data_IF_205106224214
#
_entry.id   IF_205106224214
#
_cell.length_a   1.000
_cell.length_b   1.000
_cell.length_c   1.000
_cell.angle_alpha   90.00
_cell.angle_beta   90.00
_cell.angle_gamma   90.00
#
_symmetry.space_group_name_H-M   'P 1'
#
loop_
_entity.id
_entity.type
_entity.pdbx_description
1 polymer ?
#
# COMPACT_ATOMS: atom_id res chain seq x y z
N UNK A 1 -0.04 5.38 -6.23
CA UNK A 1 -0.40 4.04 -5.36
C UNK A 1 -1.22 2.65 -5.79
N UNK A 2 -1.13 1.54 -5.06
CA UNK A 2 -2.23 0.68 -5.45
C UNK A 2 -2.47 -0.46 -4.32
N UNK A 3 -4.03 -0.90 -4.42
CA UNK A 3 -4.34 -1.47 -3.03
C UNK A 3 -3.58 -2.94 -2.99
N UNK A 4 -3.24 -3.53 -1.95
CA UNK A 4 -2.33 -4.71 -2.61
C UNK A 4 -3.20 -6.10 -2.02
N UNK A 5 -4.56 -5.98 -1.01
CA UNK A 5 -4.67 -6.72 -0.86
C UNK A 5 -6.15 -6.61 -0.11
N UNK A 6 -7.41 -7.52 0.00
CA UNK A 6 -8.69 -7.50 0.93
C UNK A 6 -9.61 -6.97 -0.95
N UNK A 7 -10.85 -6.39 0.09
CA UNK A 7 -11.86 -6.20 -0.81
C UNK A 7 -11.72 -5.50 -2.06
N UNK A 8 -11.19 -4.06 -1.88
CA UNK A 8 -10.31 -3.16 -2.97
C UNK A 8 -9.40 -3.49 -3.63
N UNK A 9 -8.51 -4.63 -3.22
CA UNK A 9 -7.32 -5.09 -4.20
C UNK A 9 -7.05 -4.56 -5.71
N UNK A 10 -6.17 -4.28 -6.09
CA UNK A 10 -5.93 -3.57 -7.65
C UNK A 10 -6.41 -2.10 -7.74
N UNK A 11 -7.13 -1.54 -6.98
CA UNK A 11 -7.93 -0.36 -6.96
C UNK A 11 -6.27 0.77 -6.95
N UNK A 12 -6.62 1.42 -7.62
CA UNK A 12 -5.38 2.89 -7.97
C UNK A 12 -5.77 3.62 -6.99
N UNK A 13 -4.76 4.31 -6.56
CA UNK A 13 -5.37 5.35 -5.75
C UNK A 13 -4.24 6.62 -6.55
N UNK A 14 -5.26 8.32 -6.87
CA UNK A 14 -4.39 9.38 -7.81
C UNK A 14 -3.66 9.71 -6.13
N UNK A 15 -2.34 10.05 -6.15
CA UNK A 15 -1.06 10.87 -5.39
C UNK A 15 -1.12 11.82 -6.53
N UNK A 16 -1.39 13.13 -5.79
CA UNK A 16 -0.88 14.18 -6.39
C UNK A 16 0.82 14.04 -6.21
N UNK A 17 1.22 14.70 -7.59
CA UNK A 17 2.44 14.88 -8.05
C UNK A 17 3.51 15.57 -7.17
N UNK A 18 3.02 16.34 -5.93
CA UNK A 18 3.73 17.01 -5.44
C UNK A 18 3.75 16.71 -4.18
N UNK A 19 3.62 15.33 -3.66
CA UNK A 19 3.77 14.94 -2.51
C UNK A 19 5.29 14.77 -2.14
N UNK A 20 5.47 15.58 -1.31
CA UNK A 20 7.38 15.14 -0.64
C UNK A 20 7.20 13.78 0.47
N UNK A 21 6.60 13.53 0.19
CA UNK A 21 6.65 11.80 1.01
C UNK A 21 7.16 10.96 0.41
N UNK A 22 8.00 10.01 1.22
CA UNK A 22 8.77 8.88 0.37
C UNK A 22 7.90 8.13 -0.34
N UNK A 23 7.87 7.56 -1.33
CA UNK A 23 7.53 6.56 -1.78
C UNK A 23 7.55 5.39 -1.22
N UNK A 24 6.63 4.01 -1.10
CA UNK A 24 6.52 3.12 -0.55
C UNK A 24 5.90 2.29 -1.09
N UNK A 25 7.10 0.88 -0.90
CA UNK A 25 7.21 -0.31 -2.12
C UNK A 25 5.91 -1.22 -2.34
N UNK A 26 5.73 -1.84 -2.90
CA UNK A 26 4.29 -2.67 -3.02
C UNK A 26 4.40 -3.64 -1.81
N UNK A 27 5.90 -4.21 -2.17
CA UNK A 27 6.62 -5.12 -0.77
C UNK A 27 6.64 -4.56 0.47
N UNK A 28 7.03 -3.63 1.36
CA UNK A 28 6.32 -2.76 2.41
C UNK A 28 5.26 -3.06 2.77
N UNK A 29 3.83 -2.81 2.06
CA UNK A 29 2.81 -2.64 2.41
C UNK A 29 2.29 -3.84 2.56
N UNK A 30 2.82 -4.91 1.98
CA UNK A 30 2.34 -6.76 2.16
C UNK A 30 3.08 -7.27 3.15
N UNK A 31 4.02 -7.13 3.75
CA UNK A 31 4.87 -6.91 4.74
C UNK A 31 4.21 -6.73 6.21
N UNK A 32 3.96 -5.54 6.38
CA UNK A 32 2.87 -4.56 7.12
C UNK A 32 1.82 -5.33 7.39
N UNK A 33 0.85 -5.44 6.24
CA UNK A 33 -0.14 -6.11 6.75
C UNK A 33 -0.25 -7.54 7.08
N UNK A 34 0.99 -8.09 6.64
CA UNK A 34 1.47 -9.70 7.04
C UNK A 34 1.97 -9.76 8.66
N UNK A 35 2.23 -8.64 9.01
CA UNK A 35 2.64 -8.73 10.72
C UNK A 35 1.40 -8.41 11.52
N UNK A 36 0.74 -7.50 11.00
CA UNK A 36 -0.39 -6.66 12.02
C UNK A 36 -1.83 -8.04 11.38
N UNK A 37 -1.70 -8.72 10.38
CA UNK A 37 -3.00 -10.42 10.35
C UNK A 37 -2.27 -11.29 11.28
N UNK A 38 -0.88 -11.05 11.22
CA UNK A 38 -0.50 -12.75 12.08
C UNK A 38 -0.79 -12.60 14.00
N UNK A 39 -0.92 -13.61 14.19
CA UNK A 39 -1.67 -13.30 16.02
C UNK A 39 -0.58 -14.21 16.13
#
# INVERSE_FOLDING_TARGET
MRIISGKYKSRRIPVPANLKARPTTDFARESLFNVLNNR
#
